data_IF_998800278503
#
_entry.id   IF_998800278503
#
_cell.length_a   1.000
_cell.length_b   1.000
_cell.length_c   1.000
_cell.angle_alpha   90.00
_cell.angle_beta   90.00
_cell.angle_gamma   90.00
#
_symmetry.space_group_name_H-M   'P 1'
#
loop_
_entity.id
_entity.type
_entity.pdbx_description
1 polymer ?
#
# COMPACT_ATOMS: atom_id res chain seq x y z
N UNK A 1 -9.40 -11.33 7.07
CA UNK A 1 -9.21 -11.70 6.05
C UNK A 1 -11.22 -11.07 5.48
N UNK A 2 -10.97 -10.60 4.24
CA UNK A 2 -12.14 -10.13 3.21
C UNK A 2 -12.89 -11.65 3.27
N UNK A 3 -14.52 -10.92 3.34
CA UNK A 3 -15.50 -12.25 3.21
C UNK A 3 -15.43 -12.76 1.99
N UNK A 4 -15.76 -14.52 2.19
CA UNK A 4 -15.78 -14.97 1.27
C UNK A 4 -16.68 -14.55 -0.06
N UNK A 5 -18.05 -14.45 0.48
CA UNK A 5 -19.05 -13.96 -0.24
C UNK A 5 -18.97 -12.65 -1.43
N UNK A 6 -17.90 -12.29 -0.99
CA UNK A 6 -17.40 -11.13 -1.84
C UNK A 6 -16.54 -10.98 -2.59
N UNK A 7 -15.77 -12.35 -3.04
CA UNK A 7 -15.57 -12.65 -4.38
C UNK A 7 -16.27 -12.01 -5.52
N UNK A 8 -16.02 -11.32 -6.39
CA UNK A 8 -16.45 -10.68 -7.74
C UNK A 8 -17.71 -10.06 -7.60
N UNK A 9 -17.86 -8.79 -5.98
CA UNK A 9 -19.07 -8.40 -5.53
C UNK A 9 -19.10 -6.63 -6.45
N UNK A 10 -17.70 -6.37 -6.40
CA UNK A 10 -17.71 -4.93 -6.38
C UNK A 10 -17.29 -4.45 -7.98
N UNK A 11 -17.49 -3.23 -8.37
CA UNK A 11 -17.25 -2.92 -9.42
C UNK A 11 -15.94 -1.79 -9.21
N UNK A 12 -16.13 -1.26 -8.53
CA UNK A 12 -14.71 0.01 -7.96
C UNK A 12 -14.15 -0.56 -6.72
N UNK A 13 -12.99 -0.35 -6.30
CA UNK A 13 -12.49 -1.04 -4.88
C UNK A 13 -11.28 0.45 -4.91
N UNK A 14 -11.95 1.31 -3.66
CA UNK A 14 -10.97 2.44 -3.86
C UNK A 14 -9.68 2.07 -2.63
N UNK A 15 -8.39 2.62 -2.72
CA UNK A 15 -7.30 2.23 -1.63
C UNK A 15 -6.60 3.68 -1.78
N UNK A 16 -7.01 4.08 -0.35
CA UNK A 16 -5.88 5.58 0.33
C UNK A 16 -5.45 5.94 1.19
N UNK A 17 -4.01 5.33 0.80
CA UNK A 17 -2.76 6.13 1.55
C UNK A 17 -2.58 4.94 2.84
N UNK A 18 -3.03 3.54 2.18
CA UNK A 18 -2.81 2.36 3.18
C UNK A 18 -1.69 1.40 2.75
N UNK A 19 -2.20 1.28 1.02
CA UNK A 19 -1.03 0.24 0.69
C UNK A 19 0.34 -0.09 1.57
N UNK A 20 1.26 1.00 1.27
CA UNK A 20 2.60 1.14 1.81
C UNK A 20 2.81 1.18 3.28
N UNK A 21 1.49 0.53 4.49
CA UNK A 21 1.45 0.04 5.62
C UNK A 21 1.29 -1.13 5.76
N UNK A 22 1.25 -1.74 4.33
CA UNK A 22 0.47 -3.23 5.01
C UNK A 22 1.15 -3.91 5.05
N UNK A 23 1.72 -4.99 6.27
CA UNK A 23 2.47 -6.02 6.48
C UNK A 23 2.94 -6.96 5.15
N UNK A 24 1.79 -7.30 4.26
CA UNK A 24 1.43 -8.13 3.01
C UNK A 24 0.76 -7.43 2.07
N UNK A 25 1.35 -6.37 1.40
CA UNK A 25 0.76 -6.12 0.79
C UNK A 25 0.00 -6.67 -0.56
N UNK A 26 1.35 -7.54 -0.57
CA UNK A 26 1.08 -8.49 -1.85
C UNK A 26 -0.43 -9.51 -1.85
N UNK A 27 -0.57 -9.63 -0.48
CA UNK A 27 -2.16 -10.42 -0.07
C UNK A 27 -3.42 -9.71 -0.16
N UNK A 28 -3.04 -8.28 0.07
CA UNK A 28 -4.05 -7.41 -0.27
C UNK A 28 -4.43 -6.74 -1.55
N UNK A 29 -3.41 -6.69 -2.00
CA UNK A 29 -3.78 -6.76 -3.41
C UNK A 29 -4.16 -7.92 -4.26
N UNK A 30 -4.30 -9.34 -4.46
CA UNK A 30 -4.46 -10.04 -4.31
C UNK A 30 -6.37 -10.42 -3.89
N UNK A 31 -6.14 -9.90 -2.58
CA UNK A 31 -7.88 -10.14 -1.95
C UNK A 31 -8.71 -8.53 -2.93
N UNK A 32 -7.77 -7.80 -3.24
CA UNK A 32 -8.18 -6.76 -3.46
C UNK A 32 -9.13 -7.24 -5.35
N UNK A 33 -8.09 -7.50 -5.99
CA UNK A 33 -8.33 -8.40 -7.36
C UNK A 33 -9.51 -9.46 -7.33
N UNK A 34 -9.03 -10.53 -6.05
CA UNK A 34 -11.15 -11.54 -6.04
C UNK A 34 -11.91 -10.78 -5.88
N UNK A 35 -11.68 -9.83 -5.14
CA UNK A 35 -13.44 -9.23 -4.69
C UNK A 35 -13.62 -8.03 -5.74
N UNK A 36 -13.03 -7.80 -7.09
CA UNK A 36 -13.53 -7.25 -7.76
C UNK A 36 -14.29 -8.06 -9.06
N UNK A 37 -15.41 -7.83 -9.38
CA UNK A 37 -15.68 -8.09 -10.56
C UNK A 37 -15.06 -8.04 -11.75
N UNK A 38 -15.37 -9.15 -13.08
CA UNK A 38 -14.18 -9.06 -14.58
C UNK A 38 -14.79 -7.94 -14.77
N UNK A 39 -13.83 -7.20 -15.08
CA UNK A 39 -13.56 -5.75 -15.52
C UNK A 39 -13.91 -4.55 -14.55
N UNK A 40 -13.61 -4.96 -13.22
CA UNK A 40 -13.91 -4.06 -12.43
C UNK A 40 -12.60 -2.81 -11.94
N UNK A 41 -13.03 -2.13 -11.74
CA UNK A 41 -11.70 -1.00 -11.34
C UNK A 41 -10.96 -1.18 -10.02
N UNK A 42 -9.85 -1.01 -9.97
CA UNK A 42 -9.07 -0.75 -8.75
C UNK A 42 -8.38 0.37 -8.93
N UNK A 43 -8.59 1.61 -7.85
CA UNK A 43 -8.13 3.08 -7.62
C UNK A 43 -7.37 3.24 -6.66
N UNK A 44 -5.83 3.41 -6.47
CA UNK A 44 -4.84 3.53 -5.32
C UNK A 44 -4.36 4.94 -5.55
N UNK A 45 -4.74 5.27 -4.27
CA UNK A 45 -3.56 6.81 -4.07
C UNK A 45 -2.77 6.82 -2.88
N UNK A 46 -1.41 6.95 -3.24
CA UNK A 46 -0.23 6.42 -2.56
C UNK A 46 0.48 7.93 -2.66
N UNK A 47 1.52 7.69 -1.73
CA UNK A 47 2.82 8.35 -1.42
C UNK A 47 3.58 8.14 -2.86
N UNK A 48 4.35 9.38 -3.62
CA UNK A 48 4.64 10.13 -4.40
C UNK A 48 6.48 9.78 -4.19
N UNK A 49 7.04 8.84 -3.87
CA UNK A 49 8.06 8.17 -3.85
C UNK A 49 8.98 7.77 -5.03
N UNK A 50 9.97 7.80 -5.32
CA UNK A 50 10.61 7.67 -6.42
C UNK A 50 10.88 5.79 -6.37
N UNK A 51 10.76 5.41 -5.10
CA UNK A 51 11.61 4.08 -4.44
C UNK A 51 13.49 4.54 -4.91
N UNK A 52 13.73 5.45 -4.28
CA UNK A 52 15.55 5.78 -4.87
C UNK A 52 15.59 7.04 -3.79
N UNK A 53 16.18 6.76 -2.93
CA UNK A 53 16.77 7.91 -2.28
C UNK A 53 17.70 8.89 -2.78
N UNK A 54 18.34 8.92 -3.67
CA UNK A 54 19.10 9.66 -4.47
C UNK A 54 18.13 10.64 -5.62
N UNK A 55 17.27 10.32 -5.42
CA UNK A 55 16.11 10.79 -6.25
C UNK A 55 15.08 11.61 -5.16
N UNK A 56 14.58 11.30 -4.82
CA UNK A 56 14.06 11.38 -3.73
C UNK A 56 14.59 12.64 -2.40
N UNK A 57 15.88 12.66 -2.49
CA UNK A 57 16.36 13.97 -1.85
C UNK A 57 16.00 15.51 -2.71
N UNK A 58 15.81 15.31 -3.86
CA UNK A 58 15.43 16.07 -4.72
C UNK A 58 13.75 16.92 -4.55
N UNK A 59 13.33 16.68 -3.82
CA UNK A 59 12.27 16.42 -3.61
C UNK A 59 12.08 17.29 -2.55
N UNK A 60 11.01 18.35 -2.64
CA UNK A 60 10.97 19.34 -1.43
C UNK A 60 10.38 18.39 0.02
N UNK A 61 9.71 17.21 0.28
CA UNK A 61 9.11 17.33 0.86
C UNK A 61 9.68 15.94 1.75
N UNK A 62 10.79 15.15 0.72
CA UNK A 62 11.10 13.96 1.33
C UNK A 62 11.78 13.64 2.64
N UNK A 63 12.54 14.88 3.18
CA UNK A 63 12.67 14.71 4.64
C UNK A 63 11.77 14.37 5.30
N UNK A 64 10.43 14.91 5.40
CA UNK A 64 9.41 15.10 6.63
C UNK A 64 8.82 13.82 6.13
N UNK A 65 8.43 13.30 4.69
CA UNK A 65 7.79 11.83 4.30
C UNK A 65 8.83 10.78 4.84
N UNK A 66 10.32 10.98 4.75
CA UNK A 66 11.05 10.06 5.92
C UNK A 66 10.71 9.89 7.32
N UNK A 67 10.96 11.03 7.57
CA UNK A 67 10.31 10.98 9.35
C UNK A 67 9.44 9.90 9.70
N UNK A 68 8.17 10.57 8.75
CA UNK A 68 6.72 9.89 8.95
C UNK A 68 6.71 8.56 9.05
N UNK A 69 7.40 8.18 7.57
CA UNK A 69 7.74 6.85 7.40
C UNK A 69 8.38 5.82 8.42
N UNK A 70 9.09 6.42 8.92
CA UNK A 70 10.35 5.60 10.20
C UNK A 70 9.38 5.76 11.40
N UNK A 71 8.57 7.24 11.52
CA UNK A 71 7.84 6.36 12.69
C UNK A 71 6.64 6.14 12.98
N UNK A 72 6.13 6.20 11.87
CA UNK A 72 4.98 5.07 11.83
C UNK A 72 4.56 4.22 10.65
N UNK A 73 4.82 4.45 9.12
CA UNK A 73 4.51 3.61 8.56
C UNK A 73 5.53 2.43 8.04
N UNK A 74 6.52 2.25 8.44
CA UNK A 74 7.85 1.00 8.55
C UNK A 74 7.31 0.07 9.43
N UNK A 75 7.15 1.32 11.25
CA UNK A 75 6.89 -0.03 12.39
C UNK A 75 5.76 -0.58 12.19
N UNK A 76 4.67 -0.29 11.50
CA UNK A 76 3.55 -0.70 11.20
C UNK A 76 3.74 -2.58 10.29
N UNK A 77 4.24 -2.29 8.95
CA UNK A 77 4.82 -2.87 8.07
C UNK A 77 5.67 -4.33 8.43
N UNK A 78 6.52 -3.60 9.19
CA UNK A 78 7.28 -5.01 9.46
C UNK A 78 6.81 -5.78 10.85
N UNK A 79 5.72 -5.26 11.66
CA UNK A 79 5.59 -5.96 13.10
C UNK A 79 5.28 -7.89 13.11
N UNK A 80 6.01 -8.33 12.13
CA UNK A 80 5.90 -9.94 12.21
C UNK A 80 7.57 -9.86 11.74
N UNK A 81 8.40 -11.10 11.85
CA UNK A 81 9.61 -11.95 11.21
C UNK A 81 9.24 -11.98 10.06
N UNK A 82 10.28 -11.54 8.64
CA UNK A 82 10.36 -11.94 7.73
C UNK A 82 9.44 -11.42 6.95
N UNK A 83 8.59 -10.13 6.97
CA UNK A 83 7.92 -9.69 6.32
C UNK A 83 8.22 -8.26 6.23
N UNK A 84 8.32 -7.79 4.73
CA UNK A 84 8.71 -6.17 4.57
C UNK A 84 7.47 -5.66 3.77
N UNK A 85 7.12 -4.57 4.08
CA UNK A 85 6.27 -3.50 3.54
C UNK A 85 7.09 -2.73 2.67
N UNK A 86 7.21 -1.89 1.59
CA UNK A 86 7.35 -1.11 0.77
C UNK A 86 7.58 0.72 1.22
N UNK A 87 8.48 1.02 1.29
CA UNK A 87 8.92 1.82 2.40
C UNK A 87 8.69 3.44 1.03
N UNK A 88 7.96 3.76 1.08
CA UNK A 88 7.59 5.51 0.17
C UNK A 88 7.66 5.13 -1.10
#
# INVERSE_FOLDING_TARGET
>A
MMKNEWTEKFDWVMMFGACHDQMRPDRCLKEIYRVLKPNGLFSMFETNGTSNVYKDKEINTSTYMYGVSLSHCLPLGINSEGKHSFIL
#
